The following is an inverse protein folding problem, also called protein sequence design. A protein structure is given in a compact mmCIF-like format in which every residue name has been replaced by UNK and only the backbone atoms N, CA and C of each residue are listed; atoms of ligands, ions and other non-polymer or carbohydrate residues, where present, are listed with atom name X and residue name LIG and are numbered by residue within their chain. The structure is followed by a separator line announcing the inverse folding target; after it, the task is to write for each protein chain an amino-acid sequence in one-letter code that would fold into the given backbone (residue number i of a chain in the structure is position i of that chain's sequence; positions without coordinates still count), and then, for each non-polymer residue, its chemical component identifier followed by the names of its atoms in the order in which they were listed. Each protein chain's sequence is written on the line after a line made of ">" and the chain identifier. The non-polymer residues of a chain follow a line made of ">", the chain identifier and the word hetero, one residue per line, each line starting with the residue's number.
data_IF_354212506233
#
_entry.id   IF_354212506233
#
_cell.length_a   1.000
_cell.length_b   1.000
_cell.length_c   1.000
_cell.angle_alpha   90.00
_cell.angle_beta   90.00
_cell.angle_gamma   90.00
#
_symmetry.space_group_name_H-M   'P 1'
#
loop_
_entity.id
_entity.type
_entity.pdbx_description
1 polymer ?
#
# COMPACT_ATOMS: atom_id res chain seq x y z
N UNK A 1 10.75 4.88 83.02
CA UNK A 1 9.81 5.44 82.38
C UNK A 1 10.93 5.83 81.02
N UNK A 2 12.22 5.50 80.83
CA UNK A 2 13.11 5.60 79.96
C UNK A 2 12.78 4.77 78.85
N UNK A 3 12.53 3.35 79.32
CA UNK A 3 12.27 2.33 78.29
C UNK A 3 10.95 2.18 77.56
N UNK A 4 10.02 2.55 78.36
CA UNK A 4 8.99 2.44 77.73
C UNK A 4 8.75 3.80 77.13
N UNK A 5 9.79 4.68 76.61
CA UNK A 5 9.49 5.50 76.13
C UNK A 5 10.35 5.42 74.88
N UNK A 6 11.71 4.27 74.89
CA UNK A 6 12.06 3.84 73.40
C UNK A 6 11.25 2.78 72.58
N UNK A 7 10.35 2.63 73.84
CA UNK A 7 9.26 1.42 73.18
C UNK A 7 8.35 1.82 72.13
N UNK A 8 7.61 3.50 72.92
CA UNK A 8 6.42 4.13 72.01
C UNK A 8 7.31 4.46 71.09
N UNK A 9 8.71 5.38 70.64
CA UNK A 9 8.96 5.99 70.02
C UNK A 9 9.71 4.80 68.93
N UNK A 10 9.83 3.35 69.27
CA UNK A 10 9.69 2.44 68.15
C UNK A 10 8.51 2.25 67.51
N UNK A 11 7.37 1.65 68.14
CA UNK A 11 5.88 1.81 67.38
C UNK A 11 5.74 2.70 66.92
N UNK A 12 5.79 4.20 67.10
CA UNK A 12 5.89 4.99 66.73
C UNK A 12 6.78 5.33 64.59
N UNK A 13 7.73 4.60 64.95
CA UNK A 13 8.57 4.89 63.41
C UNK A 13 8.40 3.43 62.76
N UNK A 14 7.44 2.51 63.07
CA UNK A 14 7.36 1.20 62.56
C UNK A 14 5.60 1.67 61.68
N UNK A 15 4.93 2.70 62.05
CA UNK A 15 3.37 3.49 61.86
C UNK A 15 3.68 4.08 60.71
N UNK A 16 4.88 4.78 60.52
CA UNK A 16 5.41 5.35 59.76
C UNK A 16 5.75 5.06 57.96
N UNK A 17 6.36 4.22 57.68
CA UNK A 17 6.66 3.28 56.60
C UNK A 17 5.59 2.79 55.90
N UNK A 18 4.27 3.51 55.60
CA UNK A 18 3.21 3.06 54.51
C UNK A 18 3.69 3.84 53.19
N UNK A 19 4.47 3.22 52.52
CA UNK A 19 4.58 3.74 51.11
C UNK A 19 3.55 3.79 50.46
N UNK A 20 3.24 5.15 50.43
CA UNK A 20 1.89 5.99 49.32
C UNK A 20 2.41 5.57 48.06
N UNK A 21 2.51 3.92 47.65
CA UNK A 21 3.22 4.38 46.03
C UNK A 21 2.36 5.08 45.15
N UNK A 22 1.32 5.19 45.38
CA UNK A 22 0.14 5.63 44.22
C UNK A 22 0.16 7.12 43.61
N UNK A 23 0.91 7.97 44.77
CA UNK A 23 1.14 9.65 44.67
C UNK A 23 1.95 9.67 43.12
N UNK A 24 2.76 8.60 42.77
CA UNK A 24 3.72 8.95 41.33
C UNK A 24 2.83 8.29 40.45
N UNK A 25 1.69 7.46 40.47
CA UNK A 25 0.97 6.64 39.16
C UNK A 25 -0.21 7.82 38.80
N UNK A 26 0.53 8.79 38.18
CA UNK A 26 -0.52 9.65 37.66
C UNK A 26 -0.54 9.58 35.96
N UNK A 27 -1.71 8.88 35.69
CA UNK A 27 -1.91 8.45 34.26
C UNK A 27 -2.15 9.85 33.25
N UNK A 28 -1.79 9.68 32.18
CA UNK A 28 -2.03 10.94 31.21
C UNK A 28 -3.77 11.04 30.55
N UNK A 29 -3.50 12.07 30.93
CA UNK A 29 -5.45 12.64 30.79
C UNK A 29 -5.22 12.74 29.47
N UNK A 30 -6.52 12.54 28.85
CA UNK A 30 -6.74 12.67 27.33
C UNK A 30 -6.30 11.76 26.38
N UNK A 31 -5.34 10.96 27.02
CA UNK A 31 -4.65 9.89 25.93
C UNK A 31 -5.23 8.44 26.71
N UNK A 32 -5.36 7.83 25.85
CA UNK A 32 -6.03 6.21 26.22
C UNK A 32 -3.92 5.41 26.16
N UNK A 33 -4.22 4.65 27.27
CA UNK A 33 -2.53 4.15 27.47
C UNK A 33 -2.99 2.77 26.13
N UNK A 34 -1.81 1.87 26.16
CA UNK A 34 -1.87 0.64 24.96
C UNK A 34 -3.00 -0.30 26.31
N UNK A 35 -3.18 -0.65 27.39
CA UNK A 35 -3.41 -1.28 28.18
C UNK A 35 -4.95 -0.66 28.28
N UNK A 36 -5.30 0.32 28.14
CA UNK A 36 -6.77 0.56 28.03
C UNK A 36 -7.28 0.26 26.54
N UNK A 37 -6.77 -0.08 25.01
CA UNK A 37 -6.94 0.00 24.30
C UNK A 37 -6.93 -1.46 23.69
N UNK A 38 -5.83 -2.31 24.29
CA UNK A 38 -5.96 -3.84 24.21
C UNK A 38 -6.82 -4.47 24.78
N UNK A 39 -8.21 -4.21 24.23
CA UNK A 39 -9.46 -5.12 24.41
C UNK A 39 -10.50 -5.73 23.40
N UNK A 40 -10.99 -6.54 23.44
CA UNK A 40 -12.28 -7.12 22.65
C UNK A 40 -12.90 -5.97 22.04
N UNK A 41 -13.41 -4.77 22.64
CA UNK A 41 -13.94 -4.06 22.25
C UNK A 41 -13.67 -2.79 21.30
N UNK A 42 -11.80 -2.70 21.85
CA UNK A 42 -11.40 -1.34 21.00
C UNK A 42 -10.50 -2.49 20.18
N UNK A 43 -10.12 -3.11 20.09
CA UNK A 43 -8.54 -3.72 19.33
C UNK A 43 -8.68 -3.48 17.36
N UNK A 44 -10.34 -3.41 16.83
CA UNK A 44 -10.64 -3.29 15.35
C UNK A 44 -9.88 -1.74 15.88
N UNK A 45 -10.11 -0.91 16.32
CA UNK A 45 -9.53 0.37 16.48
C UNK A 45 -8.14 0.32 15.38
N UNK A 46 -7.39 -0.61 16.16
CA UNK A 46 -5.84 -0.65 15.59
C UNK A 46 -5.78 -0.96 13.99
N UNK A 47 -6.90 -1.93 13.86
CA UNK A 47 -7.10 -2.99 12.64
C UNK A 47 -7.34 -1.81 11.28
N UNK A 48 -8.62 -0.85 12.20
CA UNK A 48 -9.44 0.71 11.22
C UNK A 48 -7.90 1.71 10.60
N UNK A 49 -7.35 1.83 11.79
CA UNK A 49 -5.86 2.78 11.61
C UNK A 49 -4.96 1.94 10.46
N UNK A 50 -4.58 0.63 10.25
CA UNK A 50 -3.29 -0.10 10.00
C UNK A 50 -4.56 0.57 8.32
N UNK A 51 -5.66 0.03 8.13
CA UNK A 51 -6.47 0.28 6.73
C UNK A 51 -6.37 1.50 6.06
N UNK A 52 -6.48 2.61 7.12
CA UNK A 52 -6.52 3.86 6.59
C UNK A 52 -5.03 4.46 6.66
N UNK A 53 -3.77 3.62 6.32
CA UNK A 53 -2.99 4.26 5.85
C UNK A 53 -2.93 4.01 4.27
N UNK A 54 -3.83 2.95 3.88
CA UNK A 54 -3.56 2.39 2.19
C UNK A 54 -3.99 3.94 1.00
N UNK A 55 -4.33 5.03 1.59
CA UNK A 55 -4.92 6.37 1.21
C UNK A 55 -4.43 7.60 1.83
N UNK A 56 -3.78 7.41 2.82
CA UNK A 56 -3.46 8.36 3.41
C UNK A 56 -1.83 9.42 3.13
N UNK A 57 -1.75 8.91 1.86
CA UNK A 57 -0.69 9.85 0.71
C UNK A 57 -1.32 10.82 0.35
N UNK A 58 -0.54 11.71 -0.77
CA UNK A 58 -1.04 13.15 -0.98
C UNK A 58 -0.13 13.18 -2.49
N UNK A 59 -0.26 14.52 -3.39
CA UNK A 59 -0.28 14.64 -4.14
C UNK A 59 1.37 14.85 -4.55
N UNK A 60 2.04 14.75 -3.49
CA UNK A 60 3.57 15.59 -3.51
C UNK A 60 4.43 13.84 -3.17
N UNK A 61 3.45 12.92 -3.03
CA UNK A 61 4.05 11.50 -2.54
C UNK A 61 2.50 10.11 -3.04
N UNK A 62 2.32 10.02 -4.36
CA UNK A 62 0.88 9.40 -4.77
C UNK A 62 1.37 7.97 -4.52
N UNK A 63 0.61 6.95 -3.99
CA UNK A 63 0.81 5.66 -3.88
C UNK A 63 0.04 4.63 -4.97
N UNK A 64 -0.72 5.69 -5.76
CA UNK A 64 -1.01 5.24 -7.28
C UNK A 64 0.31 4.66 -8.04
N UNK A 65 1.47 6.18 -7.53
CA UNK A 65 3.19 5.42 -8.20
C UNK A 65 3.03 6.22 -9.65
N UNK A 66 1.83 6.98 -9.95
CA UNK A 66 1.96 7.28 -11.47
C UNK A 66 3.17 8.58 -11.77
N UNK A 67 4.20 9.16 -10.67
CA UNK A 67 5.47 9.65 -10.78
C UNK A 67 6.35 8.65 -11.06
N UNK A 68 6.76 7.52 -10.24
CA UNK A 68 7.59 6.75 -9.76
C UNK A 68 7.33 5.49 -11.24
N UNK A 69 5.86 5.68 -12.02
CA UNK A 69 5.88 4.58 -12.87
C UNK A 69 5.45 4.99 -14.34
N UNK A 70 4.49 5.49 -14.63
CA UNK A 70 4.02 6.22 -15.64
C UNK A 70 4.67 6.80 -16.41
N UNK A 71 5.28 7.90 -15.51
CA UNK A 71 5.94 9.15 -15.96
C UNK A 71 7.48 8.67 -16.45
N UNK A 72 7.98 7.87 -15.65
CA UNK A 72 9.26 7.16 -15.95
C UNK A 72 9.65 5.92 -16.75
N UNK A 73 8.29 5.81 -16.98
CA UNK A 73 7.73 4.85 -18.38
C UNK A 73 7.75 5.59 -19.98
N UNK A 74 7.23 5.20 -21.18
CA UNK A 74 6.81 5.79 -22.14
C UNK A 74 5.43 5.61 -22.18
N UNK A 75 4.52 5.87 -20.74
CA UNK A 75 3.28 5.80 -21.27
C UNK A 75 2.72 7.31 -20.85
N UNK A 76 3.17 8.26 -20.33
CA UNK A 76 3.12 9.42 -19.74
C UNK A 76 4.08 10.50 -19.38
N UNK A 77 3.68 11.96 -19.88
CA UNK A 77 4.56 12.70 -19.37
C UNK A 77 4.33 13.33 -18.45
N UNK A 78 5.55 14.21 -17.33
CA UNK A 78 4.49 15.11 -16.07
C UNK A 78 3.34 15.79 -16.30
N UNK A 79 3.52 16.75 -17.40
CA UNK A 79 2.52 17.55 -17.56
C UNK A 79 2.61 18.42 -16.24
N UNK A 80 2.06 19.03 -15.87
CA UNK A 80 1.83 20.43 -14.48
C UNK A 80 2.04 21.90 -15.62
N UNK A 81 2.57 22.67 -14.55
CA UNK A 81 2.84 24.42 -15.31
C UNK A 81 4.03 24.23 -16.13
N UNK A 82 5.40 23.28 -15.98
CA UNK A 82 6.33 23.38 -16.36
C UNK A 82 7.38 22.13 -15.76
N UNK A 83 8.65 22.29 -16.18
CA UNK A 83 9.45 21.21 -15.71
C UNK A 83 9.96 21.51 -14.29
N UNK A 84 9.41 22.53 -13.82
CA UNK A 84 10.29 22.70 -12.50
C UNK A 84 9.13 22.75 -11.14
N UNK A 85 8.05 22.69 -12.08
CA UNK A 85 6.51 22.23 -11.23
C UNK A 85 6.80 21.18 -10.30
N UNK A 86 6.95 20.88 -9.16
CA UNK A 86 7.31 19.58 -8.73
C UNK A 86 8.51 19.05 -9.89
N UNK A 87 10.13 19.74 -9.35
CA UNK A 87 10.67 19.23 -10.52
C UNK A 87 11.66 17.96 -10.02
N UNK A 88 11.23 17.07 -8.73
CA UNK A 88 11.41 15.54 -8.61
C UNK A 88 10.99 15.06 -9.67
N UNK A 89 9.86 15.21 -10.16
CA UNK A 89 9.13 13.92 -10.81
C UNK A 89 9.70 14.35 -12.28
N UNK A 90 10.08 15.55 -12.92
CA UNK A 90 10.65 15.60 -13.98
C UNK A 90 12.03 14.79 -13.85
N UNK A 91 12.86 15.06 -13.03
CA UNK A 91 14.12 14.24 -13.30
C UNK A 91 13.73 12.68 -12.95
N UNK A 92 12.72 12.35 -12.59
CA UNK A 92 12.03 10.75 -12.94
C UNK A 92 11.96 10.60 -14.16
N UNK A 93 11.30 11.46 -15.00
CA UNK A 93 10.80 11.45 -16.08
C UNK A 93 11.97 11.05 -16.61
N UNK A 94 13.08 12.24 -16.87
CA UNK A 94 14.26 12.23 -18.07
C UNK A 94 15.22 11.48 -17.55
N UNK A 95 15.13 10.82 -15.92
CA UNK A 95 15.99 9.62 -15.59
C UNK A 95 17.57 10.64 -15.56
N UNK A 96 17.29 11.96 -14.97
CA UNK A 96 18.53 12.57 -15.37
C UNK A 96 18.68 13.29 -13.63
N UNK A 97 19.60 13.41 -13.13
CA UNK A 97 19.68 14.55 -12.11
C UNK A 97 19.26 13.84 -10.85
N UNK A 98 18.55 12.66 -10.97
CA UNK A 98 17.78 12.39 -9.46
C UNK A 98 19.25 12.37 -8.30
N UNK A 99 18.52 12.57 -7.25
CA UNK A 99 19.09 12.79 -6.25
C UNK A 99 18.95 11.99 -5.01
N UNK A 100 19.84 11.60 -4.05
CA UNK A 100 19.19 10.80 -2.70
C UNK A 100 18.65 12.07 -1.90
N UNK A 101 18.36 12.94 -1.84
CA UNK A 101 17.66 14.16 -0.83
C UNK A 101 16.79 14.77 -1.38
N UNK A 102 16.03 14.11 -2.79
CA UNK A 102 14.42 14.27 -2.61
C UNK A 102 13.27 14.00 -1.30
N UNK A 103 12.74 14.85 -1.03
CA UNK A 103 11.73 14.60 -0.01
C UNK A 103 10.37 13.32 -0.32
N UNK A 104 10.14 13.91 -1.64
CA UNK A 104 9.32 12.41 -2.17
C UNK A 104 9.75 11.25 -1.65
N UNK A 105 10.50 11.02 -2.18
CA UNK A 105 10.96 9.27 -2.47
C UNK A 105 11.36 8.97 -0.56
N UNK A 106 11.77 10.11 0.18
CA UNK A 106 11.98 9.55 1.70
C UNK A 106 10.49 9.92 2.44
N UNK A 107 9.74 10.70 1.86
CA UNK A 107 8.45 10.67 2.65
C UNK A 107 7.57 9.90 1.80
N UNK A 108 7.27 8.97 0.58
CA UNK A 108 6.95 7.81 0.49
C UNK A 108 7.74 6.96 0.76
N UNK A 109 9.04 6.29 1.23
CA UNK A 109 9.68 4.97 2.10
C UNK A 109 8.46 5.64 3.69
N UNK A 110 8.76 7.17 4.21
CA UNK A 110 8.05 6.61 5.59
C UNK A 110 7.17 6.55 5.35
N UNK A 111 5.62 6.86 4.61
CA UNK A 111 4.59 6.74 4.99
C UNK A 111 4.17 5.51 4.75
N UNK A 112 5.46 4.38 4.02
CA UNK A 112 4.88 2.88 3.63
C UNK A 112 5.59 2.14 4.76
N UNK A 113 6.61 2.80 5.47
CA UNK A 113 6.75 2.44 7.18
C UNK A 113 5.56 2.59 8.09
N UNK A 114 4.97 3.58 8.24
CA UNK A 114 4.26 4.09 9.22
C UNK A 114 3.05 2.90 9.37
N UNK A 115 2.46 2.84 7.90
CA UNK A 115 1.48 1.85 7.35
C UNK A 115 2.15 0.82 7.80
N UNK A 116 3.04 -0.09 8.00
CA UNK A 116 3.76 -1.46 8.65
C UNK A 116 3.62 -1.00 9.75
N UNK A 117 4.23 -0.22 10.48
CA UNK A 117 4.08 0.36 11.88
C UNK A 117 3.03 -0.32 12.18
N UNK A 118 1.63 0.46 11.76
CA UNK A 118 0.41 0.14 12.38
C UNK A 118 0.07 -1.20 11.86
N UNK A 119 0.62 -1.95 11.16
CA UNK A 119 -0.12 -3.28 11.04
C UNK A 119 0.62 -3.88 11.90
N UNK A 120 2.07 -4.27 12.52
CA UNK A 120 2.43 -4.62 13.29
C UNK A 120 2.07 -4.54 15.25
N UNK A 121 1.47 -3.10 14.94
CA UNK A 121 0.99 -2.72 16.68
C UNK A 121 -0.07 -3.53 16.31
N UNK A 122 -1.20 -3.48 15.02
CA UNK A 122 -2.45 -4.27 15.18
C UNK A 122 -2.08 -5.55 15.45
N UNK A 123 -1.64 -6.34 15.44
CA UNK A 123 -0.62 -7.59 14.91
C UNK A 123 -0.43 -8.15 16.55
N UNK A 124 0.28 -7.37 16.81
CA UNK A 124 1.17 -7.24 18.62
C UNK A 124 -0.16 -7.24 19.34
N UNK A 125 -1.50 -6.05 18.66
CA UNK A 125 -2.05 -5.97 19.96
C UNK A 125 -3.19 -7.01 19.84
N UNK A 126 -3.63 -7.72 18.70
CA UNK A 126 -4.36 -8.62 18.90
C UNK A 126 -3.86 -10.38 19.24
N UNK A 127 -2.46 -10.17 19.24
CA UNK A 127 -1.78 -11.69 19.76
C UNK A 127 -2.01 -11.52 21.53
N UNK A 128 -2.38 -10.53 21.67
CA UNK A 128 -2.79 -10.16 23.25
C UNK A 128 -3.66 -10.69 23.76
N UNK A 129 -5.05 -10.78 22.83
CA UNK A 129 -6.36 -11.60 23.13
C UNK A 129 -6.26 -12.92 22.75
N UNK A 130 -6.93 -13.77 23.34
CA UNK A 130 -7.48 -15.03 23.06
C UNK A 130 -8.58 -15.30 22.10
N UNK A 131 -8.37 -16.17 21.30
CA UNK A 131 -9.72 -16.65 20.26
C UNK A 131 -10.78 -16.80 21.19
N UNK A 132 -11.24 -16.87 22.32
CA UNK A 132 -12.38 -16.88 23.01
C UNK A 132 -13.21 -15.22 23.20
N UNK A 133 -11.94 -14.50 23.51
CA UNK A 133 -12.01 -13.58 24.19
C UNK A 133 -12.17 -12.37 22.76
N UNK A 134 -11.76 -12.80 21.51
CA UNK A 134 -11.96 -11.97 20.47
C UNK A 134 -12.06 -13.22 19.04
N UNK A 135 -13.40 -13.71 18.97
CA UNK A 135 -13.49 -14.67 17.72
C UNK A 135 -12.64 -14.46 16.31
N UNK A 136 -12.90 -13.13 15.84
CA UNK A 136 -12.12 -12.48 14.68
C UNK A 136 -10.57 -12.51 14.78
N UNK A 137 -10.14 -12.61 15.57
CA UNK A 137 -8.39 -12.53 16.14
C UNK A 137 -7.96 -12.98 14.64
N UNK A 138 -7.96 -14.64 14.19
CA UNK A 138 -7.01 -15.09 12.95
C UNK A 138 -7.67 -14.11 11.45
N UNK A 139 -8.63 -13.68 11.50
CA UNK A 139 -9.07 -12.85 10.46
C UNK A 139 -8.18 -11.51 10.53
N UNK A 140 -8.61 -10.87 11.32
CA UNK A 140 -8.06 -9.83 11.61
C UNK A 140 -6.25 -9.88 11.46
N UNK A 141 -5.49 -10.38 11.92
CA UNK A 141 -4.59 -10.82 11.99
C UNK A 141 -3.93 -11.27 10.36
N UNK A 142 -5.06 -11.51 9.73
CA UNK A 142 -4.61 -12.09 7.83
C UNK A 142 -4.98 -11.04 7.59
N UNK A 143 -5.88 -9.97 7.12
CA UNK A 143 -6.11 -8.42 7.04
C UNK A 143 -4.69 -7.75 7.37
N UNK A 144 -4.25 -8.07 8.58
CA UNK A 144 -3.18 -6.91 8.67
C UNK A 144 -1.82 -7.20 8.09
N UNK A 145 -1.32 -8.59 7.58
CA UNK A 145 -0.70 -9.41 7.11
C UNK A 145 -0.86 -9.08 5.45
N UNK A 146 -1.68 -8.89 4.84
CA UNK A 146 -2.55 -8.74 3.53
C UNK A 146 -1.86 -7.05 3.69
N UNK A 147 -2.30 -6.43 3.98
CA UNK A 147 -2.13 -4.64 4.30
C UNK A 147 -0.79 -4.80 4.30
N UNK A 148 -0.11 -5.34 5.28
CA UNK A 148 1.56 -5.43 5.44
C UNK A 148 2.33 -6.17 4.06
N UNK A 149 1.88 -6.81 3.82
CA UNK A 149 2.38 -7.07 2.25
C UNK A 149 2.23 -6.20 1.40
N UNK A 150 0.93 -5.38 1.35
CA UNK A 150 1.13 -4.85 0.13
C UNK A 150 2.50 -3.46 0.41
N UNK A 151 2.29 -3.07 1.27
CA UNK A 151 3.42 -1.77 1.41
C UNK A 151 4.85 -2.18 1.61
N UNK A 152 5.05 -3.78 1.69
CA UNK A 152 6.15 -4.15 1.69
C UNK A 152 6.56 -4.62 0.07
N UNK A 153 5.79 -4.69 -0.69
CA UNK A 153 5.55 -5.06 -2.22
C UNK A 153 5.88 -3.88 -2.83
N UNK A 154 4.98 -2.68 -2.29
CA UNK A 154 5.31 -1.50 -3.16
C UNK A 154 7.21 -0.87 -2.46
N UNK A 155 7.24 -1.01 -1.18
CA UNK A 155 8.65 -0.42 -1.27
C UNK A 155 9.75 -1.63 -1.89
N UNK A 156 9.41 -2.87 -2.15
CA UNK A 156 10.23 -3.38 -2.79
C UNK A 156 10.58 -3.31 -4.11
N UNK A 157 9.40 -2.94 -4.96
CA UNK A 157 9.43 -2.88 -6.40
C UNK A 157 9.86 -1.26 -6.32
N UNK A 158 10.18 -0.46 -6.02
CA UNK A 158 10.35 1.20 -5.99
C UNK A 158 12.18 0.86 -5.38
N UNK A 159 12.27 0.28 -4.57
CA UNK A 159 13.54 0.03 -3.54
C UNK A 159 14.41 -1.07 -3.57
N UNK A 160 13.99 -1.74 -4.19
CA UNK A 160 14.68 -3.49 -4.53
C UNK A 160 15.34 -3.68 -2.66
N UNK A 161 15.84 -3.56 -1.70
CA UNK A 161 16.19 -3.58 -0.62
C UNK A 161 15.67 -2.44 0.33
N UNK A 162 14.85 -3.41 1.22
CA UNK A 162 14.25 -2.51 2.38
C UNK A 162 14.78 -3.41 3.85
N UNK A 163 14.52 -2.36 4.75
CA UNK A 163 14.98 -3.14 6.31
C UNK A 163 13.54 -4.04 6.38
N UNK A 164 13.45 -5.18 6.43
CA UNK A 164 12.51 -5.90 6.64
C UNK A 164 12.20 -6.37 8.24
N UNK A 165 10.85 -5.51 8.76
CA UNK A 165 10.53 -5.73 10.41
C UNK A 165 9.38 -6.09 10.73
N UNK A 166 8.99 -6.94 11.52
CA UNK A 166 7.48 -7.76 12.15
C UNK A 166 6.65 -7.08 13.27
N UNK A 167 5.92 -8.00 13.93
CA UNK A 167 5.86 -7.08 15.38
C UNK A 167 6.21 -7.94 15.91
N UNK A 168 7.29 -8.80 16.19
CA UNK A 168 8.17 -9.73 16.89
C UNK A 168 10.04 -8.64 16.77
N UNK A 169 10.08 -7.50 16.37
CA UNK A 169 11.09 -7.21 16.25
C UNK A 169 11.02 -5.88 17.04
N UNK A 170 11.83 -6.01 18.03
CA UNK A 170 12.05 -5.12 18.93
C UNK A 170 12.33 -3.78 18.38
N UNK A 171 11.62 -2.83 19.00
CA UNK A 171 11.58 -1.44 18.63
C UNK A 171 13.50 -0.84 18.59
N UNK A 172 14.01 -1.13 19.33
CA UNK A 172 15.11 -0.98 20.29
C UNK A 172 16.34 -1.26 19.16
N UNK A 173 15.86 -2.56 18.43
CA UNK A 173 16.74 -3.00 16.97
C UNK A 173 16.82 -2.38 15.84
N UNK A 174 15.35 -1.29 15.31
CA UNK A 174 14.96 -1.21 14.36
C UNK A 174 16.13 0.23 13.68
N UNK A 175 16.86 0.67 14.40
CA UNK A 175 18.01 1.32 14.41
C UNK A 175 19.57 0.39 13.55
N UNK A 176 19.02 -0.90 14.05
CA UNK A 176 20.66 -1.94 13.87
C UNK A 176 20.25 -2.96 12.84
N UNK A 177 19.19 -2.55 12.15
CA UNK A 177 18.37 -3.47 10.71
C UNK A 177 18.83 -2.57 9.74
N UNK A 178 19.92 -3.35 9.08
CA UNK A 178 20.53 -3.13 7.66
C UNK A 178 19.49 -3.59 6.53
N UNK A 179 19.29 -2.52 5.44
CA UNK A 179 18.12 -2.99 4.09
C UNK A 179 19.08 -3.99 3.61
N UNK A 180 20.04 -4.94 3.77
CA UNK A 180 20.76 -5.83 3.20
C UNK A 180 20.47 -6.88 4.45
N UNK A 181 19.87 -7.23 5.11
CA UNK A 181 20.22 -8.13 6.52
C UNK A 181 19.23 -9.23 5.41
N UNK A 182 17.96 -9.15 4.71
CA UNK A 182 17.69 -10.65 3.51
C UNK A 182 18.07 -10.00 2.16
N UNK A 183 18.82 -11.28 1.99
CA UNK A 183 18.81 -11.03 0.15
C UNK A 183 17.65 -10.92 -0.32
N UNK A 184 17.74 -10.96 -1.80
CA UNK A 184 16.49 -10.41 -2.92
C UNK A 184 15.31 -11.57 -2.89
N UNK A 185 16.10 -12.42 -2.67
CA UNK A 185 14.65 -13.68 -2.93
C UNK A 185 14.38 -14.02 -1.12
N UNK A 186 15.24 -13.68 -0.30
CA UNK A 186 14.71 -14.12 1.51
C UNK A 186 13.63 -12.84 1.68
N UNK A 187 13.80 -11.35 0.77
CA UNK A 187 12.83 -10.02 1.07
C UNK A 187 11.78 -10.73 0.04
N UNK A 188 11.96 -11.53 -0.88
CA UNK A 188 10.61 -11.83 -1.81
C UNK A 188 9.70 -12.64 -0.80
N UNK A 189 10.32 -13.38 -0.27
CA UNK A 189 10.03 -14.82 0.74
C UNK A 189 9.20 -14.10 1.42
N UNK A 190 9.41 -13.34 2.40
CA UNK A 190 9.11 -12.77 3.58
C UNK A 190 7.90 -11.58 2.78
N UNK A 191 7.82 -11.30 2.29
CA UNK A 191 6.70 -10.34 1.30
C UNK A 191 5.79 -11.65 0.77
N UNK A 192 6.20 -12.25 0.42
CA UNK A 192 5.03 -14.04 -0.80
C UNK A 192 4.58 -14.24 0.88
N UNK A 193 5.12 -14.77 2.54
CA UNK A 193 4.71 -15.22 3.59
C UNK A 193 3.37 -14.09 3.93
N UNK A 194 3.66 -13.20 3.89
CA UNK A 194 2.26 -12.73 4.74
C UNK A 194 1.06 -12.36 3.62
N UNK A 195 0.90 -12.74 2.36
CA UNK A 195 -0.20 -13.37 1.41
C UNK A 195 -0.58 -14.86 1.54
N UNK A 196 0.92 -15.58 1.58
CA UNK A 196 0.29 -17.07 2.06
C UNK A 196 -0.41 -17.05 3.30
N UNK A 197 0.07 -16.32 4.57
CA UNK A 197 -0.46 -16.25 5.48
C UNK A 197 -2.13 -16.26 5.76
N UNK A 198 -2.20 -14.56 5.01
CA UNK A 198 -3.21 -14.07 4.43
C UNK A 198 -4.41 -15.07 3.72
N UNK A 199 -4.08 -15.80 2.87
CA UNK A 199 -4.89 -16.42 2.06
C UNK A 199 -5.39 -17.68 2.78
N UNK A 200 -4.54 -18.17 3.61
CA UNK A 200 -4.71 -19.46 4.76
C UNK A 200 -6.11 -19.22 5.77
N UNK A 201 -6.21 -17.89 6.25
CA UNK A 201 -7.22 -17.49 7.14
C UNK A 201 -8.19 -16.24 6.11
N UNK A 202 -8.05 -15.76 5.78
CA UNK A 202 -9.33 -14.70 5.12
C UNK A 202 -10.21 -15.72 4.39
N UNK A 203 -11.74 -14.99 4.81
CA UNK A 203 -12.51 -15.85 4.26
C UNK A 203 -12.84 -15.48 2.87
N UNK A 204 -13.62 -16.45 2.29
CA UNK A 204 -13.88 -16.11 0.72
C UNK A 204 -14.59 -15.02 0.22
N UNK A 205 -15.44 -14.70 1.32
CA UNK A 205 -16.58 -13.64 1.33
C UNK A 205 -16.35 -12.53 2.31
N UNK A 206 -16.66 -11.17 2.61
CA UNK A 206 -16.46 -10.38 4.03
C UNK A 206 -17.86 -9.17 3.44
N UNK A 207 -18.40 -9.07 4.56
CA UNK A 207 -19.40 -8.38 4.92
C UNK A 207 -19.02 -6.60 4.33
N UNK A 208 -17.60 -6.53 4.79
CA UNK A 208 -17.43 -5.12 4.42
C UNK A 208 -16.55 -5.06 3.06
N UNK A 209 -17.04 -3.96 1.99
CA UNK A 209 -16.59 -4.50 0.54
C UNK A 209 -14.88 -3.72 0.86
N UNK A 210 -14.69 -3.37 1.52
CA UNK A 210 -12.91 -2.41 1.43
C UNK A 210 -12.06 -3.53 2.51
N UNK A 211 -12.64 -5.07 2.95
CA UNK A 211 -11.68 -5.61 3.18
C UNK A 211 -11.31 -6.47 2.18
N UNK A 212 -10.30 -7.55 2.64
CA UNK A 212 -9.84 -8.09 1.40
C UNK A 212 -10.26 -9.68 1.72
N UNK A 213 -10.58 -10.26 0.70
CA UNK A 213 -10.96 -11.55 0.75
C UNK A 213 -9.77 -12.42 0.18
N UNK A 214 -9.95 -13.62 0.67
CA UNK A 214 -9.20 -15.25 0.04
C UNK A 214 -8.35 -15.09 -1.08
N UNK A 215 -9.54 -14.51 -2.19
CA UNK A 215 -9.29 -14.57 -3.69
C UNK A 215 -8.09 -13.24 -3.84
N UNK A 216 -8.32 -12.22 -3.08
CA UNK A 216 -7.33 -11.00 -3.44
C UNK A 216 -6.13 -11.26 -2.80
N UNK A 217 -5.98 -12.00 -1.66
CA UNK A 217 -4.74 -12.52 -1.19
C UNK A 217 -4.14 -13.48 -2.07
N UNK A 218 -4.58 -14.31 -2.77
CA UNK A 218 -4.06 -15.23 -3.81
C UNK A 218 -3.54 -14.37 -5.11
N UNK A 219 -4.72 -13.39 -5.17
CA UNK A 219 -3.70 -12.02 -6.94
C UNK A 219 -2.91 -11.50 -5.88
N UNK A 220 -2.58 -11.25 -4.86
CA UNK A 220 -1.30 -10.43 -4.49
C UNK A 220 0.20 -11.53 -4.58
N UNK A 221 -0.33 -12.53 -4.43
CA UNK A 221 0.51 -13.69 -3.63
C UNK A 221 0.92 -14.08 -5.57
N UNK A 222 0.14 -14.36 -6.61
CA UNK A 222 0.63 -14.42 -7.61
C UNK A 222 1.80 -13.10 -8.13
N UNK A 223 1.07 -12.06 -7.94
CA UNK A 223 1.88 -10.47 -8.38
C UNK A 223 3.45 -11.10 -7.58
N UNK A 224 3.53 -11.23 -6.68
CA UNK A 224 4.98 -11.33 -5.89
C UNK A 224 5.62 -12.21 -6.52
N UNK A 225 4.97 -13.73 -6.68
CA UNK A 225 5.76 -14.99 -7.19
C UNK A 225 6.07 -14.77 -8.64
N UNK A 226 5.24 -13.80 -9.29
CA UNK A 226 5.61 -13.25 -10.88
C UNK A 226 6.97 -12.39 -10.65
N UNK A 227 7.25 -11.65 -9.76
CA UNK A 227 8.07 -10.58 -9.60
C UNK A 227 9.07 -11.12 -9.60
N UNK A 228 9.13 -12.21 -7.94
CA UNK A 228 10.14 -13.00 -7.38
C UNK A 228 10.85 -14.00 -8.54
N UNK A 229 10.18 -14.27 -9.69
CA UNK A 229 10.78 -15.43 -10.66
C UNK A 229 11.54 -14.70 -11.45
N UNK A 230 11.89 -13.53 -11.98
CA UNK A 230 12.72 -12.69 -12.41
C UNK A 230 14.08 -12.58 -11.66
N UNK A 231 14.83 -13.10 -11.29
CA UNK A 231 16.09 -13.13 -10.40
C UNK A 231 16.89 -12.32 -10.97
N UNK A 232 17.42 -11.01 -10.23
CA UNK A 232 18.74 -9.97 -11.09
C UNK A 232 19.69 -10.32 -9.90
N UNK A 233 20.78 -9.74 -10.73
CA UNK A 233 21.86 -9.38 -9.95
C UNK A 233 22.04 -7.90 -9.50
N UNK A 234 23.01 -7.22 -8.79
CA UNK A 234 23.53 -5.96 -7.99
C UNK A 234 23.50 -5.00 -9.21
N UNK A 235 23.38 -5.51 -10.51
CA UNK A 235 23.40 -4.18 -11.78
C UNK A 235 22.14 -4.23 -11.96
N UNK A 236 20.78 -4.97 -11.24
CA UNK A 236 19.50 -4.90 -11.99
C UNK A 236 19.36 -5.54 -13.59
N UNK A 237 19.97 -6.46 -13.81
CA UNK A 237 19.91 -7.22 -14.84
C UNK A 237 19.59 -8.79 -14.40
N UNK A 238 17.73 -8.87 -15.06
CA UNK A 238 17.57 -10.61 -14.95
C UNK A 238 18.36 -11.51 -15.43
N UNK A 239 18.89 -12.29 -14.36
CA UNK A 239 19.80 -13.07 -15.11
C UNK A 239 19.38 -14.48 -14.86
N UNK A 240 17.98 -14.85 -14.04
CA UNK A 240 17.38 -15.90 -13.85
C UNK A 240 16.22 -15.61 -14.40
N UNK A 241 14.80 -16.49 -15.02
CA UNK A 241 13.36 -17.02 -14.69
C UNK A 241 13.82 -18.41 -13.86
N UNK A 242 13.27 -18.26 -12.95
CA UNK A 242 12.57 -19.52 -11.86
C UNK A 242 11.58 -19.90 -12.24
N UNK A 243 11.21 -21.48 -13.27
CA UNK A 243 10.59 -22.31 -13.39
C UNK A 243 9.76 -22.50 -12.14
N UNK A 244 10.16 -22.96 -10.86
CA UNK A 244 9.39 -23.18 -9.70
C UNK A 244 8.70 -21.98 -9.22
N UNK A 245 9.46 -20.74 -9.10
CA UNK A 245 8.86 -19.98 -8.76
C UNK A 245 7.29 -19.55 -9.53
N UNK A 246 7.62 -19.45 -10.70
CA UNK A 246 6.78 -19.01 -11.73
C UNK A 246 5.35 -19.57 -11.76
N UNK A 247 5.58 -20.93 -11.36
CA UNK A 247 4.73 -22.14 -11.02
C UNK A 247 3.81 -21.83 -9.64
N UNK A 248 4.61 -21.28 -8.75
CA UNK A 248 3.97 -20.89 -7.73
C UNK A 248 2.94 -19.62 -7.68
N UNK A 249 3.30 -19.10 -8.93
CA UNK A 249 2.32 -17.51 -9.35
C UNK A 249 1.00 -18.07 -10.07
N UNK A 250 1.18 -18.94 -11.21
CA UNK A 250 0.43 -19.80 -11.84
C UNK A 250 -0.53 -20.45 -10.55
N UNK A 251 -0.25 -20.89 -9.60
CA UNK A 251 -1.11 -22.12 -8.42
C UNK A 251 -1.93 -21.13 -7.63
N UNK A 252 -1.34 -19.80 -7.75
CA UNK A 252 -1.94 -18.55 -7.10
C UNK A 252 -2.91 -18.04 -7.60
N UNK A 253 -2.89 -17.67 -9.09
CA UNK A 253 -3.65 -17.65 -9.86
C UNK A 253 -4.65 -18.12 -10.07
N UNK A 254 -4.60 -18.96 -10.29
CA UNK A 254 -5.70 -20.37 -9.97
C UNK A 254 -6.62 -20.32 -9.23
N UNK A 255 -6.39 -19.79 -8.02
CA UNK A 255 -7.54 -19.72 -6.79
C UNK A 255 -8.08 -18.49 -6.66
N UNK A 256 -7.94 -17.92 -8.06
CA UNK A 256 -8.41 -16.57 -8.35
C UNK A 256 -9.89 -16.43 -9.37
N UNK A 257 -9.40 -17.31 -9.96
CA UNK A 257 -10.14 -17.50 -11.22
C UNK A 257 -11.36 -18.51 -10.74
N UNK A 258 -12.58 -17.62 -11.27
CA UNK A 258 -14.29 -18.17 -10.81
C UNK A 258 -14.83 -17.25 -9.36
N UNK A 259 -13.60 -16.26 -8.93
CA UNK A 259 -14.25 -16.00 -8.01
C UNK A 259 -14.49 -14.24 -8.59
N UNK A 260 -14.22 -13.60 -9.47
CA UNK A 260 -14.50 -12.75 -10.39
C UNK A 260 -15.25 -12.63 -11.61
N UNK A 261 -15.63 -11.61 -11.91
CA UNK A 261 -15.75 -11.74 -13.33
C UNK A 261 -15.07 -10.33 -14.24
N UNK A 262 -15.18 -10.22 -15.46
CA UNK A 262 -14.62 -8.86 -16.65
C UNK A 262 -15.93 -7.78 -16.13
N UNK A 263 -15.96 -6.59 -16.30
CA UNK A 263 -17.16 -5.68 -16.29
C UNK A 263 -17.55 -6.04 -17.76
N UNK A 264 -18.78 -6.16 -18.07
CA UNK A 264 -19.39 -5.52 -19.27
C UNK A 264 -19.06 -4.59 -20.55
N UNK A 265 -18.21 -3.68 -19.68
CA UNK A 265 -17.55 -2.37 -20.08
C UNK A 265 -16.79 -2.09 -19.38
N UNK A 266 -15.27 -2.06 -20.26
CA UNK A 266 -14.02 -1.91 -19.55
C UNK A 266 -13.98 -0.69 -18.58
N UNK A 267 -15.18 0.66 -19.12
CA UNK A 267 -15.16 1.74 -18.44
C UNK A 267 -16.06 1.81 -17.33
N UNK A 268 -16.93 0.91 -17.12
CA UNK A 268 -17.16 0.20 -15.67
C UNK A 268 -16.03 0.45 -14.19
N UNK A 269 -15.03 0.18 -14.89
CA UNK A 269 -14.04 -0.14 -13.71
C UNK A 269 -13.67 1.03 -13.30
N UNK A 270 -13.64 2.63 -13.52
CA UNK A 270 -13.33 3.69 -13.78
C UNK A 270 -14.25 4.41 -13.61
N UNK A 271 -16.02 4.30 -13.48
CA UNK A 271 -16.78 5.34 -12.93
C UNK A 271 -16.98 5.60 -11.90
N UNK A 272 -17.35 6.46 -11.09
CA UNK A 272 -17.71 6.45 -9.93
C UNK A 272 -19.55 6.13 -9.55
N UNK A 273 -19.44 5.78 -8.30
CA UNK A 273 -20.70 5.64 -7.83
C UNK A 273 -21.59 4.00 -8.39
N UNK A 274 -22.53 3.64 -8.56
CA UNK A 274 -23.31 2.26 -8.99
C UNK A 274 -22.02 1.41 -9.56
N UNK A 275 -21.18 1.91 -10.20
CA UNK A 275 -19.82 0.97 -10.92
C UNK A 275 -18.40 0.66 -9.36
N UNK A 276 -18.84 1.51 -8.56
CA UNK A 276 -17.24 1.42 -7.64
C UNK A 276 -17.39 -0.14 -6.87
N UNK A 277 -16.90 -0.82 -6.47
CA UNK A 277 -16.85 -2.12 -5.98
C UNK A 277 -17.25 -3.26 -6.93
N UNK A 278 -17.56 -3.09 -8.37
CA UNK A 278 -17.96 -3.96 -9.25
C UNK A 278 -17.48 -5.37 -9.55
N UNK A 279 -17.84 -6.51 -9.85
CA UNK A 279 -17.52 -7.56 -10.34
C UNK A 279 -15.97 -8.29 -10.66
N UNK A 280 -14.90 -7.14 -11.37
CA UNK A 280 -13.75 -7.07 -11.76
C UNK A 280 -12.58 -6.65 -10.49
N UNK A 281 -13.42 -5.80 -9.30
CA UNK A 281 -12.99 -4.83 -8.40
C UNK A 281 -12.49 -6.40 -7.23
N UNK A 282 -11.06 -6.65 -7.95
CA UNK A 282 -10.48 -7.72 -6.67
C UNK A 282 -10.34 -7.29 -5.14
N UNK A 283 -9.56 -5.99 -4.78
CA UNK A 283 -9.68 -5.39 -3.88
C UNK A 283 -9.04 -3.56 -4.38
N UNK A 284 -9.58 -2.84 -3.79
CA UNK A 284 -9.76 -1.47 -4.04
C UNK A 284 -9.82 -0.79 -2.57
N UNK A 285 -8.85 0.64 -2.75
CA UNK A 285 -8.99 1.36 -1.87
C UNK A 285 -10.10 2.01 -1.61
N UNK A 286 -10.80 2.12 -0.49
CA UNK A 286 -11.70 3.24 -0.31
C UNK A 286 -12.09 4.61 0.25
N UNK A 287 -12.40 5.32 -0.87
CA UNK A 287 -12.06 6.47 -0.70
C UNK A 287 -13.57 7.29 -0.76
N UNK A 288 -13.94 8.25 0.25
CA UNK A 288 -15.10 8.56 0.73
C UNK A 288 -15.40 10.42 0.60
N UNK A 289 -16.21 10.76 0.32
CA UNK A 289 -16.78 12.24 0.44
C UNK A 289 -17.97 12.10 1.99
N UNK A 290 -18.28 13.28 2.31
CA UNK A 290 -19.45 13.58 3.17
C UNK A 290 -19.70 12.92 4.38
N UNK A 291 -18.19 12.58 5.17
CA UNK A 291 -17.80 11.73 6.01
C UNK A 291 -17.81 11.99 7.62
N UNK A 292 -18.07 13.30 7.48
CA UNK A 292 -17.50 13.79 8.63
C UNK A 292 -16.68 14.48 9.20
N UNK A 293 -15.48 13.71 8.17
CA UNK A 293 -13.96 14.96 8.22
C UNK A 293 -13.86 16.09 7.28
N UNK A 294 -13.39 17.02 7.56
CA UNK A 294 -13.15 18.40 7.39
C UNK A 294 -12.99 18.21 5.94
N UNK A 295 -12.49 17.53 5.27
CA UNK A 295 -12.21 18.07 3.85
C UNK A 295 -12.75 16.03 2.95
N UNK A 296 -13.59 15.66 3.50
CA UNK A 296 -13.35 13.76 3.12
C UNK A 296 -12.20 12.89 3.10
N UNK A 297 -12.04 12.35 3.01
CA UNK A 297 -11.30 10.80 2.49
C UNK A 297 -10.94 10.80 1.17
N UNK A 298 -10.56 11.58 0.62
CA UNK A 298 -10.24 11.82 -1.00
C UNK A 298 -9.43 11.43 -1.39
N UNK A 299 -9.25 10.84 -2.62
CA UNK A 299 -7.65 10.40 -3.28
C UNK A 299 -6.75 11.84 -3.70
N UNK A 300 -6.40 12.26 -2.67
CA UNK A 300 -5.22 13.40 -2.77
C UNK A 300 -4.52 13.03 -3.37
N UNK A 301 -3.41 12.11 -3.68
CA UNK A 301 -2.47 11.35 -4.56
C UNK A 301 -2.99 11.75 -5.83
N UNK A 302 -3.65 12.26 -6.29
CA UNK A 302 -4.16 12.02 -7.91
C UNK A 302 -4.79 13.21 -8.75
N UNK A 303 -4.96 13.90 -7.57
CA UNK A 303 -5.69 15.45 -7.38
C UNK A 303 -5.13 16.28 -8.72
N UNK A 304 -3.40 15.88 -8.88
CA UNK A 304 -2.93 16.93 -9.87
C UNK A 304 -3.62 16.65 -11.10
N UNK A 305 -4.40 15.68 -11.61
CA UNK A 305 -4.48 15.18 -12.49
C UNK A 305 -5.28 15.46 -13.66
N UNK A 306 -6.16 16.35 -12.68
CA UNK A 306 -7.12 16.86 -13.70
C UNK A 306 -6.78 17.93 -14.38
N UNK A 307 -7.37 18.12 -15.85
CA UNK A 307 -7.23 19.36 -16.65
C UNK A 307 -7.45 20.02 -16.05
N UNK A 308 -6.45 21.15 -16.81
CA UNK A 308 -6.36 22.46 -16.88
C UNK A 308 -8.02 22.79 -17.59
N UNK A 309 -8.69 23.89 -17.14
CA UNK A 309 -9.87 24.56 -17.05
C UNK A 309 -11.28 23.96 -16.67
N UNK A 310 -10.83 22.69 -16.08
CA UNK A 310 -12.30 22.03 -15.28
C UNK A 310 -11.52 22.73 -13.67
N UNK A 311 -10.55 22.92 -13.19
CA UNK A 311 -9.59 23.14 -11.92
C UNK A 311 -8.26 23.24 -12.33
N UNK A 312 -7.50 22.41 -11.45
CA UNK A 312 -6.02 22.52 -11.78
C UNK A 312 -5.66 21.13 -11.50
N UNK A 313 -4.51 20.42 -11.93
CA UNK A 313 -3.23 20.46 -12.21
C UNK A 313 -2.67 20.51 -13.25
N UNK A 314 -3.10 19.72 -14.31
CA UNK A 314 -2.82 19.03 -15.88
C UNK A 314 -1.58 18.27 -15.50
N UNK A 315 -1.24 17.63 -14.33
CA UNK A 315 -0.70 16.28 -14.28
C UNK A 315 -0.62 15.25 -15.17
N UNK A 316 0.23 14.21 -15.20
CA UNK A 316 -0.30 12.60 -15.47
C UNK A 316 -0.75 12.91 -16.76
N UNK A 317 0.25 13.49 -18.00
CA UNK A 317 -0.30 13.21 -19.14
C UNK A 317 -0.15 12.11 -20.16
N UNK A 318 -1.09 11.67 -20.25
CA UNK A 318 -0.56 10.08 -21.47
C UNK A 318 0.01 10.68 -23.13
N UNK A 319 1.42 9.87 -23.03
CA UNK A 319 1.92 10.34 -23.96
C UNK A 319 1.54 10.05 -25.60
N UNK A 320 2.03 10.40 -26.87
CA UNK A 320 2.04 10.43 -28.03
C UNK A 320 2.01 8.71 -28.12
N UNK A 321 3.25 8.15 -27.11
CA UNK A 321 3.55 6.87 -27.64
C UNK A 321 2.62 5.83 -27.33
N UNK A 322 1.69 6.13 -25.92
CA UNK A 322 0.49 5.54 -25.58
C UNK A 322 -0.48 4.95 -26.28
N UNK A 323 -0.92 6.58 -27.04
CA UNK A 323 -2.09 6.84 -27.87
C UNK A 323 -1.52 5.76 -29.04
N UNK A 324 0.04 6.28 -30.07
CA UNK A 324 -0.24 4.94 -30.77
C UNK A 324 -0.24 3.81 -30.55
N UNK A 325 -0.05 3.28 -29.24
CA UNK A 325 -0.30 1.56 -29.16
C UNK A 325 -1.14 1.00 -29.25
N UNK A 326 -2.50 1.84 -29.37
CA UNK A 326 -3.80 1.34 -29.14
C UNK A 326 -4.13 1.20 -30.59
N UNK A 327 -3.37 1.42 -31.78
CA UNK A 327 -3.46 1.10 -33.19
C UNK A 327 -3.45 -0.02 -33.39
N UNK A 328 -4.04 -0.20 -34.12
CA UNK A 328 -4.42 -1.89 -34.65
C UNK A 328 -4.34 -2.25 -36.21
N UNK A 329 -4.01 -3.43 -36.83
CA UNK A 329 -4.05 -4.08 -37.83
C UNK A 329 -5.25 -3.79 -38.29
N UNK A 330 -5.85 -3.73 -39.77
CA UNK A 330 -7.36 -4.06 -40.16
C UNK A 330 -8.27 -5.41 -39.64
N UNK A 331 -7.12 -6.53 -39.42
CA UNK A 331 -7.89 -7.42 -38.16
C UNK A 331 -7.94 -7.22 -36.91
N UNK A 332 -7.64 -6.21 -36.29
CA UNK A 332 -8.12 -5.88 -34.70
C UNK A 332 -6.58 -6.08 -33.91
N UNK A 333 -5.33 -6.58 -34.99
CA UNK A 333 -3.95 -6.90 -33.82
C UNK A 333 -3.43 -5.79 -33.67
N UNK A 334 -2.29 -5.87 -32.41
CA UNK A 334 -1.60 -4.37 -32.73
C UNK A 334 -0.44 -4.20 -33.47
N UNK A 335 -0.06 -3.54 -33.49
CA UNK A 335 0.38 -3.27 -35.04
C UNK A 335 2.34 -3.17 -33.86
N UNK A 336 2.76 -4.46 -33.89
CA UNK A 336 4.08 -4.77 -33.29
C UNK A 336 5.24 -4.07 -33.73
N UNK A 337 5.19 -3.69 -35.11
CA UNK A 337 6.75 -3.82 -35.26
C UNK A 337 6.70 -1.97 -36.17
N UNK A 338 5.52 -1.36 -36.05
CA UNK A 338 4.81 -0.24 -37.23
C UNK A 338 3.79 0.76 -36.42
N UNK A 339 3.61 0.70 -34.92
CA UNK A 339 2.73 1.64 -34.42
C UNK A 339 3.37 2.44 -34.05
N UNK A 340 4.84 3.21 -33.73
CA UNK A 340 5.16 4.14 -33.71
C UNK A 340 5.70 5.21 -35.06
N UNK A 341 5.66 4.78 -36.18
CA UNK A 341 6.06 5.16 -37.73
C UNK A 341 6.11 6.64 -37.66
N UNK A 342 4.18 6.53 -37.23
CA UNK A 342 3.85 7.45 -37.70
C UNK A 342 2.36 7.97 -36.32
N UNK A 343 2.40 9.10 -35.88
CA UNK A 343 1.30 9.44 -34.78
C UNK A 343 0.04 9.50 -35.28
N UNK A 344 -0.46 9.36 -34.58
CA UNK A 344 -2.48 8.90 -34.30
C UNK A 344 -2.94 10.00 -34.48
N UNK A 345 -3.07 10.97 -35.71
CA UNK A 345 -3.60 12.44 -35.66
C UNK A 345 -5.38 12.31 -34.97
N UNK A 346 -5.54 12.68 -34.00
CA UNK A 346 -6.53 13.08 -33.91
C UNK A 346 -7.90 13.61 -34.68
N UNK A 347 -7.41 14.61 -35.71
CA UNK A 347 -8.93 15.15 -36.88
C UNK A 347 -8.68 13.88 -37.55
N UNK A 348 -7.72 12.86 -38.05
CA UNK A 348 -7.69 11.87 -38.63
C UNK A 348 -7.75 10.55 -38.03
N UNK A 349 -9.09 10.61 -37.17
CA UNK A 349 -9.49 9.32 -36.36
C UNK A 349 -9.95 8.33 -37.56
N UNK A 350 -10.98 8.58 -38.50
CA UNK A 350 -11.56 7.32 -39.03
C UNK A 350 -10.25 7.08 -39.88
N UNK A 351 -9.12 7.18 -40.42
CA UNK A 351 -7.97 6.84 -41.18
C UNK A 351 -7.37 5.50 -40.52
N UNK A 352 -7.33 5.21 -38.91
CA UNK A 352 -7.10 4.51 -38.03
C UNK A 352 -8.41 3.19 -37.63
N UNK A 353 -7.64 2.12 -37.68
CA UNK A 353 -8.27 1.32 -37.08
C UNK A 353 -7.48 1.30 -35.20
N UNK A 354 -8.35 1.41 -34.22
CA UNK A 354 -8.27 1.46 -33.03
C UNK A 354 -8.81 0.45 -31.79
N UNK A 355 -7.99 0.20 -30.95
CA UNK A 355 -8.28 -0.68 -29.77
C UNK A 355 -9.56 0.27 -28.96
N UNK A 356 -10.95 0.41 -28.49
CA UNK A 356 -11.48 0.66 -27.71
C UNK A 356 -11.57 1.28 -26.33
N UNK A 357 -10.46 0.86 -25.99
CA UNK A 357 -9.64 1.24 -24.52
C UNK A 357 -9.07 2.52 -24.64
N UNK A 358 -8.64 2.99 -26.10
CA UNK A 358 -8.17 4.08 -25.81
C UNK A 358 -9.21 5.52 -25.48
N UNK A 359 -10.41 5.35 -25.76
CA UNK A 359 -11.43 6.19 -25.59
C UNK A 359 -11.79 6.22 -24.06
N UNK A 360 -11.28 5.00 -23.22
CA UNK A 360 -11.23 4.78 -22.03
C UNK A 360 -10.25 5.63 -21.45
N UNK A 361 -9.34 5.95 -21.92
CA UNK A 361 -7.58 5.79 -21.44
C UNK A 361 -7.55 6.84 -21.47
N UNK A 362 -7.85 8.08 -23.23
CA UNK A 362 -7.18 9.29 -23.00
C UNK A 362 -8.09 10.03 -23.78
N UNK A 363 -8.22 11.45 -23.41
CA UNK A 363 -9.24 12.44 -24.03
C UNK A 363 -8.33 13.17 -25.00
N UNK A 364 -8.91 12.67 -26.20
CA UNK A 364 -8.28 12.90 -27.25
C UNK A 364 -9.10 14.29 -27.24
N UNK A 365 -8.23 15.48 -28.23
CA UNK A 365 -8.43 17.02 -28.35
C UNK A 365 -10.00 17.13 -29.33
#
# INVERSE_FOLDING_TARGET
>A
MKKYILLTAACAFLLGTTSCNDFLDNEPRGVLSEADVVTPENVDGFVIAAYAALGNDHYDTPFSLWPYGNVRSDDAYKGGSGTNDIQAFHFFEISNNIRSDFGELDRLWYLHYVGISRCNKAIAALNQLSEAQYPNKKKRIAEMKFVRGHFYFMLKILFKYVPYVDENTPIDDYPKISNRAKTDQQLWDAIASNFEDAAANLPSTQSEVGRPKKSAAYAYLAKVRLYQAYEQDDNYTVTQINPVTLQKSIDAANQVIGNYTLESDFGYNFLPGTHENGPESVFSIQYSDNDGTLFGRLNYGDVLSLPQGLGCCDFHKPSQNLVNAFKTTPQGLPMFDTYNDTDLNYNQLNNYKVDPRLYHTVALP
#
